data_IF_386763916604
#
_entry.id   IF_386763916604
#
_cell.length_a   1.000
_cell.length_b   1.000
_cell.length_c   1.000
_cell.angle_alpha   90.00
_cell.angle_beta   90.00
_cell.angle_gamma   90.00
#
_symmetry.space_group_name_H-M   'P 1'
#
loop_
_entity.id
_entity.type
_entity.pdbx_description
1 polymer ?
#
# COMPACT_ATOMS: atom_id res chain seq x y z
N UNK A 1 13.70 -11.59 -6.79
CA UNK A 1 12.82 -10.49 -6.62
C UNK A 1 11.48 -10.17 -7.45
N UNK A 2 10.70 -10.21 -6.96
CA UNK A 2 9.62 -9.96 -8.38
C UNK A 2 8.99 -8.59 -8.28
N UNK A 3 8.94 -7.70 -9.22
CA UNK A 3 8.77 -6.56 -9.89
C UNK A 3 7.97 -5.89 -9.01
N UNK A 4 6.78 -6.05 -8.51
CA UNK A 4 6.02 -5.38 -7.33
C UNK A 4 6.72 -4.85 -6.56
N UNK A 5 7.59 -6.20 -5.47
CA UNK A 5 8.26 -6.09 -4.51
C UNK A 5 9.38 -5.55 -4.52
N UNK A 6 9.87 -5.16 -6.07
CA UNK A 6 11.27 -4.43 -6.26
C UNK A 6 10.77 -2.69 -6.11
N UNK A 7 9.68 -2.75 -6.77
CA UNK A 7 9.13 -1.35 -6.54
C UNK A 7 8.59 -0.94 -5.07
N UNK A 8 8.00 -1.89 -4.29
CA UNK A 8 7.73 -1.36 -2.83
C UNK A 8 9.24 -1.27 -1.91
N UNK A 9 10.27 -1.93 -3.02
CA UNK A 9 11.45 -1.40 -1.84
C UNK A 9 12.26 -0.20 -2.51
N UNK A 10 11.62 0.44 -3.49
CA UNK A 10 12.21 1.47 -4.24
C UNK A 10 11.44 2.96 -3.52
N UNK A 11 9.84 2.51 -3.53
CA UNK A 11 9.25 3.18 -2.53
C UNK A 11 9.42 3.92 -1.29
N UNK A 12 9.96 2.33 -0.96
CA UNK A 12 10.43 2.90 0.97
C UNK A 12 11.71 3.44 0.89
N UNK A 13 12.46 3.59 -0.09
CA UNK A 13 13.72 4.31 -0.14
C UNK A 13 13.94 5.54 -0.99
N UNK A 14 12.46 5.60 -1.32
CA UNK A 14 12.09 7.26 -2.03
C UNK A 14 11.42 7.90 -0.50
N UNK A 15 10.19 7.21 0.30
CA UNK A 15 9.27 7.69 1.34
C UNK A 15 9.94 7.41 2.74
N UNK A 16 11.10 6.63 3.01
CA UNK A 16 11.10 6.22 4.40
C UNK A 16 9.83 5.38 4.48
N UNK A 17 9.80 5.13 5.92
CA UNK A 17 8.49 4.40 6.63
C UNK A 17 7.33 4.36 6.13
N UNK A 18 7.01 3.71 4.38
CA UNK A 18 6.01 3.17 3.82
C UNK A 18 5.52 2.02 4.10
N UNK A 19 4.41 1.78 5.13
CA UNK A 19 3.92 0.23 5.29
C UNK A 19 2.86 -0.08 4.01
N UNK A 20 3.44 -1.35 3.80
CA UNK A 20 2.41 -1.71 2.61
C UNK A 20 1.34 -2.26 2.81
N UNK A 21 -0.25 -2.07 2.56
CA UNK A 21 -1.06 -2.40 2.55
C UNK A 21 -1.36 -3.49 1.09
N UNK A 22 -2.40 -3.92 1.39
CA UNK A 22 -3.25 -4.70 -0.41
C UNK A 22 -1.79 -5.51 -0.69
N UNK A 23 -1.70 -5.27 -2.14
CA UNK A 23 -1.33 -7.02 -2.74
C UNK A 23 -0.07 -6.88 -2.18
N UNK A 24 0.95 -6.12 -2.27
CA UNK A 24 2.50 -6.34 -1.43
C UNK A 24 2.38 -6.97 -0.13
N UNK A 25 1.73 -6.46 0.82
CA UNK A 25 1.24 -6.71 2.08
C UNK A 25 0.92 -8.49 1.79
N UNK A 26 0.09 -8.66 1.18
CA UNK A 26 -0.55 -10.22 0.79
C UNK A 26 0.91 -10.77 -0.04
N UNK A 27 1.60 -10.54 -1.05
CA UNK A 27 2.64 -11.00 -1.89
C UNK A 27 4.16 -11.38 -1.03
N UNK A 28 3.76 -10.37 0.37
CA UNK A 28 4.86 -10.77 1.42
C UNK A 28 4.64 -11.88 2.23
N UNK A 29 3.07 -11.62 3.10
CA UNK A 29 2.76 -12.85 3.88
C UNK A 29 2.68 -13.96 3.38
N UNK A 30 2.37 -14.48 1.97
CA UNK A 30 2.05 -15.81 1.17
C UNK A 30 2.52 -16.49 0.41
N UNK A 31 3.72 -15.25 -0.32
CA UNK A 31 4.37 -15.73 -1.84
C UNK A 31 3.30 -15.53 -2.99
N UNK A 32 1.99 -15.74 -2.54
CA UNK A 32 0.89 -15.44 -4.41
C UNK A 32 1.18 -14.14 -4.76
N UNK A 33 1.03 -14.25 -5.91
CA UNK A 33 0.73 -13.64 -6.56
C UNK A 33 -0.89 -12.97 -7.24
N UNK A 34 -1.66 -11.92 -6.80
CA UNK A 34 -3.12 -11.52 -7.30
C UNK A 34 -2.67 -10.68 -8.41
N UNK A 35 -3.75 -11.17 -9.09
CA UNK A 35 -4.08 -9.46 -10.65
C UNK A 35 -3.42 -8.40 -10.42
N UNK A 36 -4.31 -7.80 -9.19
CA UNK A 36 -3.98 -6.38 -9.20
C UNK A 36 -2.82 -6.11 -8.86
N UNK A 37 -2.27 -4.86 -10.14
CA UNK A 37 -0.43 -4.00 -9.91
C UNK A 37 -0.77 -2.88 -8.97
N UNK A 38 -1.57 -2.40 -8.45
CA UNK A 38 -1.55 -1.05 -7.95
C UNK A 38 -1.02 -1.06 -6.44
N UNK A 39 -0.17 -0.28 -6.05
CA UNK A 39 0.41 -0.47 -5.03
C UNK A 39 -0.04 0.74 -3.72
N UNK A 40 -0.62 -0.08 -2.57
CA UNK A 40 -1.23 0.68 -1.53
C UNK A 40 -0.13 0.52 -0.67
N UNK A 41 0.06 2.07 0.04
CA UNK A 41 0.77 1.87 1.30
C UNK A 41 0.70 3.00 2.41
N UNK A 42 0.22 3.08 3.69
CA UNK A 42 0.67 4.29 4.05
C UNK A 42 1.90 4.60 4.93
N UNK A 43 1.68 6.09 5.00
CA UNK A 43 2.88 6.90 5.29
C UNK A 43 2.36 7.26 6.69
N UNK A 44 3.33 7.80 7.94
CA UNK A 44 3.17 8.37 8.81
C UNK A 44 3.10 9.80 8.77
N UNK A 45 3.30 11.12 7.67
CA UNK A 45 3.29 12.03 7.15
C UNK A 45 3.42 12.17 5.57
N UNK A 46 2.40 13.10 5.32
CA UNK A 46 1.78 13.84 4.12
C UNK A 46 3.01 13.80 2.82
N UNK A 47 2.96 13.05 2.05
CA UNK A 47 3.78 13.20 0.96
C UNK A 47 3.53 14.25 0.11
N UNK A 48 3.91 15.38 -0.47
CA UNK A 48 3.46 16.68 -1.14
C UNK A 48 3.67 16.16 -3.03
N UNK A 49 3.33 17.10 -3.36
CA UNK A 49 3.62 16.91 -4.75
C UNK A 49 4.62 17.06 -5.44
N UNK A 50 5.10 17.89 -4.58
CA UNK A 50 6.99 18.33 -5.47
C UNK A 50 7.82 17.00 -4.44
N UNK A 51 7.81 16.66 -3.99
CA UNK A 51 8.56 15.63 -3.45
C UNK A 51 8.08 14.00 -4.14
N UNK A 52 7.15 14.06 -4.65
CA UNK A 52 6.59 13.23 -6.16
C UNK A 52 7.54 13.04 -6.86
N UNK A 53 7.29 14.71 -7.48
CA UNK A 53 7.64 15.13 -8.83
C UNK A 53 9.30 15.10 -8.82
N UNK A 54 10.25 15.72 -7.64
CA UNK A 54 11.27 15.26 -7.69
C UNK A 54 12.10 13.81 -7.54
N UNK A 55 11.10 12.62 -7.20
CA UNK A 55 11.89 11.34 -7.41
C UNK A 55 11.28 11.01 -8.49
N UNK A 56 10.62 11.51 -9.46
CA UNK A 56 9.98 10.89 -11.05
C UNK A 56 8.81 10.32 -11.36
N UNK A 57 7.70 10.84 -10.03
CA UNK A 57 6.81 10.02 -9.73
C UNK A 57 5.45 11.05 -10.51
N UNK A 58 4.41 10.06 -11.09
CA UNK A 58 3.66 11.30 -12.53
C UNK A 58 2.44 11.17 -11.06
N UNK A 59 1.56 12.32 -11.50
CA UNK A 59 0.64 12.65 -11.08
C UNK A 59 -0.26 12.80 -12.21
N UNK A 60 -1.42 12.66 -11.93
CA UNK A 60 -2.50 12.65 -13.04
C UNK A 60 -3.35 13.50 -12.07
N UNK A 61 -3.26 14.67 -12.34
CA UNK A 61 -4.44 15.31 -11.92
C UNK A 61 -5.59 15.43 -12.08
N UNK A 62 -6.35 15.46 -12.85
CA UNK A 62 -7.50 15.40 -13.64
C UNK A 62 -8.30 13.91 -13.05
N UNK A 63 -7.32 12.83 -12.80
CA UNK A 63 -8.10 11.57 -12.20
C UNK A 63 -7.50 11.66 -10.90
N UNK A 64 -7.07 12.13 -9.93
CA UNK A 64 -6.06 11.77 -8.64
C UNK A 64 -5.78 11.09 -9.21
N UNK A 65 -4.50 10.34 -9.85
CA UNK A 65 -3.87 8.92 -9.74
C UNK A 65 -2.36 8.85 -10.00
N UNK A 66 -1.79 9.13 -9.08
CA UNK A 66 -0.04 8.95 -9.43
C UNK A 66 0.23 7.53 -9.97
N UNK A 67 1.46 7.60 -10.02
CA UNK A 67 2.30 6.48 -11.17
C UNK A 67 3.80 6.64 -10.68
N UNK A 68 4.39 5.71 -9.90
CA UNK A 68 5.86 5.31 -9.84
C UNK A 68 6.59 5.66 -11.56
N UNK A 69 7.66 6.32 -11.30
CA UNK A 69 8.66 6.37 -12.36
C UNK A 69 8.63 5.04 -13.27
N UNK A 70 8.49 3.89 -13.00
CA UNK A 70 7.92 2.82 -14.06
C UNK A 70 6.44 2.39 -14.00
N UNK A 71 5.96 3.17 -13.73
CA UNK A 71 4.54 3.24 -14.12
C UNK A 71 3.20 2.26 -13.59
N UNK A 72 4.14 2.01 -12.41
CA UNK A 72 3.06 1.44 -11.47
C UNK A 72 1.83 2.12 -10.63
N UNK A 73 0.61 2.25 -10.61
CA UNK A 73 -0.44 3.32 -10.54
C UNK A 73 -0.12 2.66 -8.45
N UNK A 74 0.07 3.70 -7.69
CA UNK A 74 -0.39 3.51 -6.16
C UNK A 74 -0.96 4.64 -5.71
N UNK A 75 -1.62 4.42 -4.45
CA UNK A 75 -2.44 4.85 -3.43
C UNK A 75 -2.02 5.27 -1.81
N UNK A 76 -2.08 5.96 -1.94
CA UNK A 76 -1.21 6.58 -0.38
C UNK A 76 -2.30 7.19 0.59
N UNK A 77 -1.95 6.68 1.67
CA UNK A 77 -3.30 7.07 2.98
C UNK A 77 -2.23 7.64 4.27
N UNK A 78 -2.44 8.98 4.87
CA UNK A 78 -1.49 9.26 5.36
C UNK A 78 -2.76 9.85 6.17
N UNK A 79 -4.05 10.44 6.11
CA UNK A 79 -5.08 11.05 6.86
C UNK A 79 -6.02 10.43 7.67
N UNK A 80 -6.60 9.32 7.04
CA UNK A 80 -7.66 8.89 7.20
C UNK A 80 -7.70 7.23 7.40
N UNK A 81 -8.52 6.65 8.07
CA UNK A 81 -7.97 5.24 8.86
C UNK A 81 -8.48 4.59 7.28
N UNK A 82 -7.60 3.41 7.47
CA UNK A 82 -7.75 2.47 6.64
C UNK A 82 -8.98 1.38 6.48
N UNK A 83 -9.99 1.13 6.22
CA UNK A 83 -11.58 0.48 6.95
C UNK A 83 -11.50 0.33 8.46
N UNK A 84 -11.70 1.05 8.95
CA UNK A 84 -11.97 1.43 10.12
C UNK A 84 -10.65 1.04 11.46
N UNK A 85 -9.25 1.19 10.56
CA UNK A 85 -8.11 0.69 11.03
C UNK A 85 -6.87 1.97 11.29
N UNK A 86 -7.35 2.56 12.28
CA UNK A 86 -6.06 3.92 12.57
C UNK A 86 -4.81 3.02 12.15
N UNK A 87 -4.55 4.47 11.22
CA UNK A 87 -3.22 4.48 10.61
C UNK A 87 -1.80 4.14 11.50
N UNK A 88 -1.87 4.41 12.95
CA UNK A 88 -0.87 5.03 13.52
C UNK A 88 -0.79 3.23 14.46
N UNK A 89 -1.60 2.65 14.32
CA UNK A 89 -1.83 0.99 14.22
C UNK A 89 -1.37 0.17 13.55
N UNK A 90 -1.66 0.81 12.36
CA UNK A 90 -1.15 0.23 11.24
C UNK A 90 0.77 0.31 10.89
N UNK A 91 0.72 1.28 11.44
CA UNK A 91 2.21 1.78 11.02
C UNK A 91 3.27 1.13 12.31
N UNK A 92 2.69 0.60 13.59
CA UNK A 92 2.96 0.78 14.58
C UNK A 92 3.31 -0.96 14.80
N UNK A 93 2.47 -1.72 14.03
CA UNK A 93 2.14 -2.97 14.59
C UNK A 93 2.92 -3.63 12.65
N UNK A 94 2.92 -2.83 12.15
CA UNK A 94 3.88 -3.18 11.17
C UNK A 94 4.86 -4.43 10.63
N UNK A 95 4.65 -5.77 10.04
CA UNK A 95 6.22 -6.38 10.23
C UNK A 95 6.86 -6.31 9.03
N UNK A 96 8.14 -6.28 9.27
CA UNK A 96 9.32 -5.41 8.75
C UNK A 96 9.80 -6.92 7.86
N UNK A 97 9.65 -7.22 6.66
CA UNK A 97 9.72 -8.74 5.92
C UNK A 97 10.59 -8.61 4.90
N UNK A 98 11.55 -9.50 5.04
CA UNK A 98 12.97 -9.60 4.43
C UNK A 98 12.65 -10.13 2.81
N UNK A 99 13.16 -9.21 2.21
CA UNK A 99 12.44 -9.72 0.38
C UNK A 99 14.05 -10.02 -0.06
N UNK A 100 15.15 -9.14 0.38
CA UNK A 100 16.59 -9.84 -0.42
C UNK A 100 17.43 -10.87 1.08
N UNK A 101 17.69 -11.34 1.05
CA UNK A 101 17.65 -12.11 2.40
C UNK A 101 19.99 -12.11 2.18
N UNK A 102 20.70 -11.27 0.99
CA UNK A 102 22.20 -11.18 0.55
C UNK A 102 22.16 -9.78 1.22
N UNK A 103 20.84 -9.15 0.92
CA UNK A 103 21.07 -7.34 0.91
C UNK A 103 20.36 -6.98 2.89
N UNK A 104 19.85 -7.84 3.39
CA UNK A 104 19.36 -7.42 4.67
C UNK A 104 18.30 -6.80 4.21
N UNK A 105 17.58 -6.38 2.98
CA UNK A 105 16.76 -5.71 2.80
C UNK A 105 15.11 -5.73 2.92
N UNK A 106 14.52 -5.25 3.59
CA UNK A 106 13.46 -4.78 4.66
C UNK A 106 12.36 -4.32 3.98
N UNK A 107 10.78 -4.80 3.57
CA UNK A 107 9.89 -4.26 3.20
C UNK A 107 8.35 -4.09 4.50
N UNK A 108 8.23 -2.58 5.06
CA UNK A 108 7.44 -2.84 6.14
C UNK A 108 6.11 -3.36 5.50
N UNK A 109 5.36 -4.55 5.81
CA UNK A 109 3.90 -4.48 5.40
C UNK A 109 2.95 -4.41 6.61
N UNK A 110 1.78 -4.08 6.29
CA UNK A 110 0.43 -4.41 7.82
C UNK A 110 1.03 -5.57 8.26
N UNK A 111 0.40 -5.76 9.65
CA UNK A 111 0.59 -7.26 10.06
C UNK A 111 -0.47 -8.17 9.68
N UNK A 112 -0.40 -9.39 9.37
CA UNK A 112 -1.51 -10.48 8.89
C UNK A 112 -2.78 -10.04 9.82
N UNK A 113 -2.74 -10.30 10.78
CA UNK A 113 -4.70 -9.68 11.12
C UNK A 113 -4.30 -8.37 10.69
N UNK A 114 -4.23 -7.36 10.94
CA UNK A 114 -4.31 -6.52 10.36
C UNK A 114 -5.08 -6.48 8.91
N UNK A 115 -4.33 -7.19 8.22
CA UNK A 115 -4.38 -7.12 6.76
C UNK A 115 -5.91 -8.50 6.55
N UNK A 116 -5.85 -9.24 7.26
CA UNK A 116 -7.30 -9.64 7.31
C UNK A 116 -8.41 -9.19 8.02
N UNK A 117 -8.42 -7.97 8.60
CA UNK A 117 -9.51 -7.07 9.48
C UNK A 117 -9.59 -6.08 8.24
N UNK A 118 -8.36 -5.39 7.51
CA UNK A 118 -8.88 -4.80 6.27
C UNK A 118 -9.57 -5.14 5.37
N UNK A 119 -8.71 -6.65 4.80
CA UNK A 119 -9.76 -6.87 3.86
C UNK A 119 -11.29 -7.76 3.70
N UNK A 120 -11.73 -7.96 5.30
CA UNK A 120 -13.25 -8.38 5.90
C UNK A 120 -13.60 -7.24 5.81
N UNK A 121 -13.24 -6.00 6.64
CA UNK A 121 -14.29 -4.72 6.59
C UNK A 121 -14.67 -3.85 5.04
N UNK A 122 -13.48 -3.99 4.10
CA UNK A 122 -13.91 -3.49 2.99
C UNK A 122 -14.74 -4.11 2.34
N UNK A 123 -14.94 -5.73 2.43
CA UNK A 123 -15.81 -6.48 1.93
C UNK A 123 -17.57 -6.20 2.33
N UNK A 124 -17.71 -5.46 3.60
CA UNK A 124 -18.98 -5.19 3.93
C UNK A 124 -19.43 -4.00 3.74
N UNK A 125 -18.54 -3.14 2.92
CA UNK A 125 -19.01 -1.64 2.50
C UNK A 125 -19.41 -2.08 0.68
N UNK A 126 -18.47 -3.07 0.52
CA UNK A 126 -19.30 -3.41 -1.13
C UNK A 126 -20.53 -4.89 -0.89
N UNK A 127 -20.81 -5.16 -0.01
CA UNK A 127 -22.16 -5.36 0.47
C UNK A 127 -23.38 -4.62 0.55
N UNK A 128 -22.74 -3.80 1.52
CA UNK A 128 -24.09 -2.45 1.45
C UNK A 128 -24.19 -1.48 0.60
N UNK A 129 -23.22 -1.46 -0.44
CA UNK A 129 -23.58 -0.94 -1.65
C UNK A 129 -24.37 -1.20 -2.61
N UNK A 130 -24.17 -2.99 -2.54
CA UNK A 130 -24.85 -3.75 -3.55
C UNK A 130 -26.50 -3.73 -2.92
N UNK A 131 -26.99 -3.22 -1.34
CA UNK A 131 -28.08 -4.11 -1.14
C UNK A 131 -28.60 -2.39 -1.35
N UNK A 132 -27.91 -1.37 -1.56
CA UNK A 132 -28.90 -0.28 -1.74
C UNK A 132 -29.19 0.09 -3.71
N UNK A 133 -28.74 -0.37 -4.06
CA UNK A 133 -28.83 -0.66 -5.30
C UNK A 133 -30.51 -1.31 -5.99
N UNK A 134 -30.76 -1.64 -5.09
CA UNK A 134 -31.98 -2.76 -5.42
C UNK A 134 -33.76 -1.93 -4.85
N UNK A 135 -33.61 -0.64 -4.56
CA UNK A 135 -35.24 0.17 -4.78
C UNK A 135 -35.26 1.02 -5.91
#
# INVERSE_FOLDING_TARGET
MKPLIREAVYISQDFGTATFVGVIAVMLHTDEQRQSQDLDFVVAEQITVDEFLDKGYKIDQQRDKKFTPRGYKIDVYHERDLNDIPLDYIIKTAAAIPVDKKKGTTVNAISLEGLIVAKFRAGRDQERFMCMKKV
#
